data_IF_389799225520
#
_entry.id   IF_389799225520
#
_cell.length_a   1.000
_cell.length_b   1.000
_cell.length_c   1.000
_cell.angle_alpha   90.00
_cell.angle_beta   90.00
_cell.angle_gamma   90.00
#
_symmetry.space_group_name_H-M   'P 1'
#
loop_
_entity.id
_entity.type
_entity.pdbx_description
1 polymer ?
#
# COMPACT_ATOMS: atom_id res chain seq x y z
N UNK A 1 -13.98 7.86 -15.49
CA UNK A 1 -13.92 7.78 -14.03
C UNK A 1 -12.59 8.01 -14.00
N UNK A 2 -12.42 9.30 -12.92
CA UNK A 2 -11.06 9.81 -12.10
C UNK A 2 -10.54 8.97 -11.75
N UNK A 3 -9.30 8.42 -11.15
CA UNK A 3 -8.98 7.08 -9.95
C UNK A 3 -8.87 8.13 -9.19
N UNK A 4 -9.10 7.61 -7.80
CA UNK A 4 -8.75 8.55 -6.80
C UNK A 4 -7.57 8.72 -6.02
N UNK A 5 -6.13 8.17 -6.70
CA UNK A 5 -4.92 8.29 -6.84
C UNK A 5 -4.46 8.31 -8.12
N UNK A 6 -3.56 8.85 -8.15
CA UNK A 6 -2.45 8.53 -9.32
C UNK A 6 -1.26 7.82 -8.79
N UNK A 7 -0.88 6.69 -9.27
CA UNK A 7 -0.23 5.76 -8.53
C UNK A 7 1.15 5.19 -9.44
N UNK A 8 2.42 5.50 -8.80
CA UNK A 8 3.55 4.88 -9.42
C UNK A 8 4.46 4.60 -8.57
N UNK A 9 5.32 3.25 -8.65
CA UNK A 9 6.46 2.40 -8.00
C UNK A 9 7.95 2.47 -8.78
N UNK A 10 8.74 3.09 -7.98
CA UNK A 10 10.35 3.01 -8.37
C UNK A 10 11.11 1.98 -7.04
N UNK A 11 12.09 1.46 -7.87
CA UNK A 11 12.95 0.66 -6.86
C UNK A 11 13.95 1.87 -5.29
N UNK A 12 13.78 1.33 -4.64
CA UNK A 12 14.15 2.11 -3.58
C UNK A 12 15.28 1.50 -2.52
N UNK A 13 15.49 2.29 -1.97
CA UNK A 13 16.67 1.65 -0.58
C UNK A 13 16.30 1.88 0.82
N UNK A 14 15.54 1.13 1.35
CA UNK A 14 15.97 1.68 3.07
C UNK A 14 16.44 2.33 3.73
N UNK A 15 15.89 2.46 5.09
CA UNK A 15 17.28 2.97 5.96
C UNK A 15 18.10 2.58 6.53
N UNK A 16 17.39 1.02 6.31
CA UNK A 16 18.75 -0.08 6.65
C UNK A 16 19.40 -0.88 5.94
N UNK A 17 19.79 -0.31 4.57
CA UNK A 17 19.93 -0.47 3.62
C UNK A 17 19.81 -1.61 2.83
N UNK A 18 18.14 -2.15 3.13
CA UNK A 18 17.28 -3.33 2.42
C UNK A 18 17.20 -2.54 0.69
N UNK A 19 16.84 -3.87 0.19
CA UNK A 19 15.86 -3.28 -1.18
C UNK A 19 14.77 -3.29 -1.23
N UNK A 20 13.57 -2.03 -1.48
CA UNK A 20 12.14 -2.24 -1.27
C UNK A 20 11.96 -1.36 -2.56
N UNK A 21 10.43 -1.52 -3.02
CA UNK A 21 9.66 -0.70 -3.65
C UNK A 21 9.10 0.62 -2.95
N UNK A 22 9.75 1.72 -3.77
CA UNK A 22 8.69 2.97 -2.85
C UNK A 22 7.82 3.07 -3.84
N UNK A 23 6.04 3.03 -3.37
CA UNK A 23 4.58 3.08 -3.92
C UNK A 23 4.62 4.14 -3.62
N UNK A 24 4.20 5.02 -4.31
CA UNK A 24 3.73 6.98 -4.12
C UNK A 24 2.20 6.99 -4.63
N UNK A 25 1.49 7.06 -4.16
CA UNK A 25 -0.14 7.32 -4.59
C UNK A 25 0.07 8.83 -3.76
N UNK A 26 -0.36 9.36 -4.53
CA UNK A 26 -0.75 11.13 -5.10
C UNK A 26 -2.23 11.34 -5.31
N UNK A 27 -2.89 12.77 -4.87
CA UNK A 27 -4.14 13.29 -5.34
C UNK A 27 -4.21 14.85 -5.07
N UNK A 28 -5.03 15.00 -5.45
CA UNK A 28 -5.59 16.69 -5.25
C UNK A 28 -5.22 16.78 -3.53
N UNK A 29 -5.11 16.83 -2.45
CA UNK A 29 -5.36 16.72 -1.42
C UNK A 29 -4.14 16.15 -0.50
N UNK A 30 -3.86 14.78 -0.67
CA UNK A 30 -2.59 13.70 -0.03
C UNK A 30 -1.58 13.42 -1.49
N UNK A 31 -0.70 13.44 -0.52
CA UNK A 31 0.49 12.05 -1.05
C UNK A 31 1.18 11.16 -0.21
N UNK A 32 1.23 10.31 -0.17
CA UNK A 32 1.12 8.92 0.74
C UNK A 32 2.28 7.92 0.04
N UNK A 33 3.76 7.74 1.07
CA UNK A 33 4.96 7.26 0.44
C UNK A 33 5.20 5.64 1.11
N UNK A 34 4.59 4.88 0.68
CA UNK A 34 4.81 3.68 0.98
C UNK A 34 6.06 2.96 0.62
N UNK A 35 6.58 2.26 1.62
CA UNK A 35 7.84 1.53 1.39
C UNK A 35 7.49 -0.02 1.61
N UNK A 36 7.13 -0.84 0.20
CA UNK A 36 7.50 -2.17 0.61
C UNK A 36 8.29 -2.99 0.39
N UNK A 37 8.54 -4.15 1.00
CA UNK A 37 9.56 -4.84 1.09
C UNK A 37 9.23 -6.18 -0.07
N UNK A 38 10.43 -6.39 -0.99
CA UNK A 38 10.50 -6.69 -2.19
C UNK A 38 10.31 -8.66 -1.98
N UNK A 39 10.50 -9.41 -0.76
CA UNK A 39 10.11 -10.23 -0.47
C UNK A 39 8.72 -10.39 0.02
N UNK A 40 7.95 -9.61 0.06
CA UNK A 40 7.10 -9.76 0.77
C UNK A 40 5.68 -9.43 -0.01
N UNK A 41 5.99 -8.87 -1.79
CA UNK A 41 5.18 -8.79 -2.41
C UNK A 41 4.01 -9.90 -2.90
N UNK A 42 4.10 -11.24 -2.53
CA UNK A 42 3.85 -12.33 -2.80
C UNK A 42 2.14 -11.79 -1.91
N UNK A 43 2.73 -11.78 -0.45
CA UNK A 43 1.46 -11.99 0.36
C UNK A 43 0.66 -10.16 0.12
N UNK A 44 1.13 -9.17 -0.68
CA UNK A 44 -0.01 -8.00 -1.04
C UNK A 44 -0.92 -8.65 -2.65
N UNK A 45 -0.29 -9.35 -2.96
CA UNK A 45 -1.11 -10.21 -4.74
C UNK A 45 -2.18 -10.70 -3.83
N UNK A 46 -1.51 -11.74 -2.91
CA UNK A 46 -2.80 -12.75 -2.28
C UNK A 46 -3.72 -11.49 -1.65
N UNK A 47 -3.62 -11.19 -0.44
CA UNK A 47 -4.46 -9.83 -0.16
C UNK A 47 -5.38 -9.42 -0.94
N UNK A 48 -4.96 -8.83 -1.86
CA UNK A 48 -5.83 -8.22 -3.51
C UNK A 48 -6.96 -9.15 -4.03
N UNK A 49 -6.07 -10.45 -4.00
CA UNK A 49 -6.88 -11.16 -4.80
C UNK A 49 -8.08 -12.26 -4.03
N UNK A 50 -7.69 -12.73 -2.51
CA UNK A 50 -7.96 -13.59 -1.84
C UNK A 50 -8.89 -12.48 -0.80
N UNK A 51 -9.85 -13.51 0.53
CA UNK A 51 -10.54 -13.36 1.20
C UNK A 51 -9.89 -12.53 2.67
N UNK A 52 -8.54 -12.83 2.59
CA UNK A 52 -7.93 -12.28 3.54
C UNK A 52 -8.21 -10.90 4.17
N UNK A 53 -8.69 -10.67 5.42
CA UNK A 53 -8.91 -9.42 5.68
C UNK A 53 -8.30 -8.47 5.89
N UNK A 54 -7.17 -8.60 6.80
CA UNK A 54 -6.10 -7.80 7.16
C UNK A 54 -4.61 -8.31 6.56
N UNK A 55 -3.58 -7.25 6.43
CA UNK A 55 -2.55 -7.85 6.25
C UNK A 55 -1.55 -6.83 6.86
N UNK A 56 -0.51 -6.32 7.35
CA UNK A 56 0.58 -5.24 7.70
C UNK A 56 1.57 -5.49 6.86
N UNK A 57 1.89 -4.68 6.02
CA UNK A 57 2.61 -4.95 5.21
C UNK A 57 2.96 -3.52 4.37
N UNK A 58 4.38 -2.90 4.57
CA UNK A 58 4.84 -1.78 3.99
C UNK A 58 5.07 -0.51 5.17
N UNK A 59 6.06 0.03 5.11
CA UNK A 59 6.53 1.33 5.71
C UNK A 59 6.11 2.55 5.20
N UNK A 60 5.40 3.51 6.02
CA UNK A 60 5.65 5.26 6.00
C UNK A 60 5.97 6.14 7.69
N UNK A 61 7.49 6.02 7.08
CA UNK A 61 8.69 7.38 8.08
C UNK A 61 9.15 5.92 9.27
N UNK A 62 8.95 5.07 9.10
CA UNK A 62 9.20 3.65 9.89
C UNK A 62 8.25 3.27 10.80
N UNK A 63 6.96 3.43 10.55
CA UNK A 63 6.12 2.88 11.24
C UNK A 63 4.98 2.15 10.12
N UNK A 64 4.81 1.16 10.08
CA UNK A 64 4.30 -0.23 9.40
C UNK A 64 2.83 0.35 9.15
N UNK A 65 2.45 0.05 8.22
CA UNK A 65 1.30 0.49 7.39
C UNK A 65 0.34 -0.52 7.61
N UNK A 66 -1.22 -0.82 7.83
CA UNK A 66 -2.16 -2.01 7.80
C UNK A 66 -2.86 -1.99 6.80
N UNK A 67 -3.48 -2.83 6.05
CA UNK A 67 -4.43 -3.00 5.09
C UNK A 67 -5.55 -3.78 5.36
N UNK A 68 -6.66 -3.35 5.08
CA UNK A 68 -7.26 -4.26 5.97
C UNK A 68 -8.94 -3.74 4.84
N UNK A 69 -9.51 -5.25 4.90
CA UNK A 69 -11.05 -5.24 3.84
C UNK A 69 -11.90 -5.16 4.57
N UNK A 70 -12.82 -4.44 4.39
CA UNK A 70 -14.16 -4.22 4.83
C UNK A 70 -15.25 -3.98 3.62
N UNK A 71 -16.35 -4.41 3.98
CA UNK A 71 -17.43 -4.25 2.69
C UNK A 71 -17.14 -4.46 1.22
N UNK A 72 -15.87 -5.08 1.00
CA UNK A 72 -15.16 -5.02 -0.77
C UNK A 72 -14.40 -3.75 -0.62
N UNK A 73 -14.26 -2.44 -0.01
CA UNK A 73 -13.32 -1.74 0.43
C UNK A 73 -12.25 -2.23 0.91
N UNK A 74 -11.12 -1.72 0.54
CA UNK A 74 -9.86 -1.57 0.74
C UNK A 74 -9.21 -0.78 1.63
N UNK A 75 -8.64 -1.30 2.96
CA UNK A 75 -8.35 0.81 3.67
C UNK A 75 -6.90 0.49 4.06
N UNK A 76 -6.48 1.37 4.00
CA UNK A 76 -4.77 1.38 4.12
C UNK A 76 -4.95 2.85 5.18
N UNK A 77 -4.20 2.09 6.70
CA UNK A 77 -4.45 2.79 7.88
C UNK A 77 -3.21 3.19 8.42
N UNK A 78 -2.88 3.55 8.67
CA UNK A 78 -1.86 4.56 9.38
C UNK A 78 -1.53 5.14 10.60
N UNK A 79 -1.05 4.39 11.93
CA UNK A 79 -0.95 4.19 13.13
C UNK A 79 -0.57 3.08 13.58
N UNK A 80 -0.90 3.50 15.40
CA UNK A 80 -0.41 2.18 15.82
C UNK A 80 -1.12 0.65 15.88
N UNK A 81 -2.10 0.47 15.17
CA UNK A 81 -2.51 -1.25 15.19
C UNK A 81 -4.18 -0.94 13.95
N UNK A 82 -5.04 -2.49 13.97
CA UNK A 82 -5.89 -2.12 12.66
C UNK A 82 -7.49 -1.51 13.71
N UNK A 83 -7.10 -1.30 15.13
CA UNK A 83 -8.36 -0.22 15.66
C UNK A 83 -7.93 0.57 16.40
N UNK A 84 -6.92 0.96 16.05
CA UNK A 84 -6.11 2.32 16.81
C UNK A 84 -5.61 3.03 15.81
N UNK A 85 -5.63 3.98 14.77
CA UNK A 85 -5.13 4.78 13.80
C UNK A 85 -5.40 6.71 13.61
N UNK A 86 -4.42 6.67 12.94
CA UNK A 86 -4.74 8.52 12.74
C UNK A 86 -4.83 9.12 11.63
N UNK A 87 -4.64 8.12 10.61
CA UNK A 87 -4.86 8.66 8.97
C UNK A 87 -5.20 6.76 8.38
N UNK A 88 -6.54 7.06 8.17
CA UNK A 88 -7.11 6.17 6.85
C UNK A 88 -7.25 6.43 5.56
N UNK A 89 -6.74 5.97 4.78
CA UNK A 89 -7.32 6.08 3.12
C UNK A 89 -8.15 4.92 2.70
N UNK A 90 -8.83 5.22 2.17
CA UNK A 90 -10.41 3.87 1.50
C UNK A 90 -9.91 3.95 -0.61
N UNK A 91 -9.89 2.46 -0.03
CA UNK A 91 -8.67 2.48 -2.04
C UNK A 91 -9.51 1.94 -2.28
N UNK A 92 -10.52 2.34 -3.62
CA UNK A 92 -11.31 1.90 -4.75
C UNK A 92 -10.65 0.96 -5.53
N UNK A 93 -10.87 -0.42 -6.37
CA UNK A 93 -10.63 -1.15 -6.94
C UNK A 93 -9.96 -0.88 -7.84
N UNK A 94 -10.27 -0.01 -8.36
CA UNK A 94 -8.76 0.49 -9.74
C UNK A 94 -7.65 1.27 -9.32
N UNK A 95 -7.72 1.96 -7.92
CA UNK A 95 -6.19 2.44 -7.85
C UNK A 95 -5.44 0.59 -6.89
N UNK A 96 -6.48 -0.03 -6.36
CA UNK A 96 -5.55 -1.71 -6.38
C UNK A 96 -5.21 -2.04 -7.14
N UNK A 97 -5.39 -2.07 -8.13
CA UNK A 97 -5.35 -2.68 -9.87
C UNK A 97 -4.29 -2.03 -10.12
N UNK A 98 -4.46 -0.46 -10.04
CA UNK A 98 -2.96 0.35 -10.55
C UNK A 98 -1.81 -0.05 -9.63
N UNK A 99 -1.87 -0.17 -8.18
CA UNK A 99 -1.02 -0.79 -7.33
C UNK A 99 -0.28 -1.56 -7.95
N UNK A 100 -1.17 -2.90 -8.07
CA UNK A 100 -0.05 -4.14 -8.53
C UNK A 100 0.46 -4.20 -10.09
N UNK A 101 -0.02 -3.33 -11.03
CA UNK A 101 0.48 -3.26 -12.25
C UNK A 101 1.44 -2.69 -12.02
N UNK A 102 1.79 -1.08 -11.56
CA UNK A 102 3.16 -0.98 -10.94
C UNK A 102 4.16 -1.77 -10.25
N UNK A 103 3.66 -2.23 -9.42
CA UNK A 103 4.80 -3.18 -8.11
C UNK A 103 5.12 -4.05 -9.51
N UNK A 104 4.26 -4.89 -10.05
CA UNK A 104 4.56 -5.91 -10.89
C UNK A 104 5.61 -5.69 -12.13
N UNK A 105 5.43 -4.28 -12.28
CA UNK A 105 6.58 -3.65 -13.50
C UNK A 105 8.07 -3.80 -12.96
N UNK A 106 8.15 -3.93 -11.78
CA UNK A 106 9.58 -4.00 -11.15
C UNK A 106 10.27 -5.18 -10.30
N UNK A 107 9.02 -6.44 -10.68
CA UNK A 107 9.38 -7.67 -10.37
C UNK A 107 10.43 -8.42 -11.81
#
# INVERSE_FOLDING_TARGET
MTNLFDVSAEEAIYIDNSEYILLKLSNEFSEVNIYFPKDNIQEFKDFITEKTQYIKLGFILGYSVMWKRKNSDIYLLIGDDESTWDVCFIMDKLTMLDILNEIEGLL
#
